data_IF_815945989226
#
_entry.id   IF_815945989226
#
_cell.length_a   1.000
_cell.length_b   1.000
_cell.length_c   1.000
_cell.angle_alpha   90.00
_cell.angle_beta   90.00
_cell.angle_gamma   90.00
#
_symmetry.space_group_name_H-M   'P 1'
#
loop_
_entity.id
_entity.type
_entity.pdbx_description
1 polymer ?
#
# COMPACT_ATOMS: atom_id res chain seq x y z
N UNK A 1 0.93 -47.42 -77.30
CA UNK A 1 -0.30 -46.70 -77.26
C UNK A 1 -0.34 -45.97 -76.36
N UNK A 2 -0.50 -44.70 -75.84
CA UNK A 2 -1.18 -43.96 -76.53
C UNK A 2 -2.10 -43.16 -75.47
N UNK A 3 -2.36 -42.66 -74.43
CA UNK A 3 -1.97 -41.10 -74.86
C UNK A 3 -1.58 -40.17 -73.25
N UNK A 4 -1.09 -38.96 -73.78
CA UNK A 4 -0.45 -37.99 -72.60
C UNK A 4 -1.81 -36.83 -72.57
N UNK A 5 -2.11 -36.27 -71.22
CA UNK A 5 -2.34 -34.56 -71.43
C UNK A 5 -2.92 -34.64 -69.63
N UNK A 6 -2.24 -33.66 -68.90
CA UNK A 6 -1.68 -32.19 -69.55
C UNK A 6 -2.18 -31.33 -68.20
N UNK A 7 -1.10 -31.14 -67.97
CA UNK A 7 -0.48 -29.50 -67.69
C UNK A 7 -0.62 -28.36 -66.43
N UNK A 8 -0.08 -27.98 -65.68
CA UNK A 8 -0.23 -26.81 -64.56
C UNK A 8 0.45 -26.62 -62.97
N UNK A 9 1.85 -26.30 -63.74
CA UNK A 9 2.18 -25.40 -62.71
C UNK A 9 1.86 -25.32 -60.96
N UNK A 10 3.22 -25.73 -60.63
CA UNK A 10 4.04 -25.50 -59.64
C UNK A 10 3.32 -24.58 -58.24
N UNK A 11 3.16 -25.39 -57.18
CA UNK A 11 3.05 -24.42 -55.99
C UNK A 11 4.19 -25.35 -55.27
N UNK A 12 4.50 -24.55 -54.71
CA UNK A 12 5.67 -24.56 -53.78
C UNK A 12 4.44 -24.85 -52.57
N UNK A 13 4.46 -25.70 -51.83
CA UNK A 13 3.56 -25.44 -50.28
C UNK A 13 4.74 -26.02 -49.63
N UNK A 14 5.19 -24.63 -49.39
CA UNK A 14 5.88 -24.67 -47.67
C UNK A 14 5.83 -25.65 -46.71
N UNK A 15 7.32 -26.51 -46.53
CA UNK A 15 6.96 -27.26 -45.45
C UNK A 15 6.60 -26.61 -43.98
N UNK A 16 5.60 -27.17 -44.08
CA UNK A 16 5.18 -26.88 -42.71
C UNK A 16 6.10 -26.58 -41.41
N UNK A 17 6.79 -25.31 -40.94
CA UNK A 17 7.56 -25.58 -39.66
C UNK A 17 6.52 -25.07 -38.82
N UNK A 18 6.22 -25.58 -38.34
CA UNK A 18 5.41 -25.18 -36.73
C UNK A 18 5.87 -25.25 -35.68
N UNK A 19 6.27 -23.92 -35.86
CA UNK A 19 7.25 -23.39 -34.52
C UNK A 19 6.15 -23.36 -33.42
N UNK A 20 6.79 -24.05 -33.01
CA UNK A 20 5.70 -24.02 -31.21
C UNK A 20 6.08 -22.85 -30.66
N UNK A 21 4.25 -23.01 -29.99
CA UNK A 21 3.86 -22.03 -28.83
C UNK A 21 4.50 -21.64 -28.23
N UNK A 22 5.54 -20.70 -28.05
CA UNK A 22 5.84 -20.49 -26.70
C UNK A 22 4.75 -19.70 -25.80
N UNK A 23 4.08 -20.63 -24.72
CA UNK A 23 3.67 -20.00 -24.02
C UNK A 23 4.47 -19.73 -22.62
N UNK A 24 4.13 -18.01 -22.96
CA UNK A 24 4.63 -17.12 -22.14
C UNK A 24 4.17 -17.46 -20.78
N UNK A 25 4.19 -17.91 -19.83
CA UNK A 25 3.95 -18.42 -18.39
C UNK A 25 4.24 -16.58 -17.63
N UNK A 26 2.63 -15.55 -18.12
CA UNK A 26 3.13 -14.50 -17.22
C UNK A 26 3.05 -14.56 -15.68
N UNK A 27 4.23 -15.26 -15.41
CA UNK A 27 4.13 -15.03 -13.42
C UNK A 27 2.88 -13.73 -13.25
N UNK A 28 2.03 -13.37 -12.94
CA UNK A 28 1.34 -12.55 -12.21
C UNK A 28 1.71 -12.73 -10.81
N UNK A 29 2.81 -12.06 -9.76
CA UNK A 29 3.17 -12.06 -8.60
C UNK A 29 1.77 -11.54 -8.02
N UNK A 30 1.18 -11.77 -7.17
CA UNK A 30 0.05 -11.62 -6.22
C UNK A 30 0.47 -9.79 -5.78
N UNK A 31 0.32 -8.92 -6.01
CA UNK A 31 0.25 -7.56 -5.77
C UNK A 31 -0.52 -7.91 -4.07
N UNK A 32 0.15 -8.24 -2.95
CA UNK A 32 -0.06 -7.80 -1.76
C UNK A 32 -0.18 -6.17 -1.42
N UNK A 33 -1.53 -5.87 -1.91
CA UNK A 33 -1.64 -4.41 -1.62
C UNK A 33 -1.87 -4.66 0.70
N UNK A 34 -0.78 -3.96 0.86
CA UNK A 34 -0.28 -3.77 1.97
C UNK A 34 -1.86 -2.85 2.35
N UNK A 35 -2.60 -3.25 3.51
CA UNK A 35 -3.22 -2.59 3.92
C UNK A 35 -2.84 -1.94 4.74
N UNK A 36 -2.90 -0.43 5.32
CA UNK A 36 -2.17 0.47 6.30
C UNK A 36 -3.61 0.25 7.01
N UNK A 37 -3.21 0.66 8.28
CA UNK A 37 -4.58 0.40 9.52
C UNK A 37 -5.16 1.28 8.67
N UNK A 38 -6.85 1.28 9.27
CA UNK A 38 -7.74 1.66 9.13
C UNK A 38 -7.84 3.50 10.30
N UNK A 39 -7.03 3.09 11.66
CA UNK A 39 -6.52 3.95 12.40
C UNK A 39 -5.65 5.16 11.77
N UNK A 40 -4.84 4.60 11.27
CA UNK A 40 -3.62 6.11 10.54
C UNK A 40 -4.21 6.52 9.67
N UNK A 41 -5.31 5.59 8.51
CA UNK A 41 -5.84 6.02 7.09
C UNK A 41 -6.77 7.17 7.52
N UNK A 42 -7.13 7.48 9.09
CA UNK A 42 -7.71 8.35 9.23
C UNK A 42 -7.25 9.66 9.90
N UNK A 43 -6.06 9.73 9.99
CA UNK A 43 -5.11 10.51 10.42
C UNK A 43 -4.89 11.20 9.33
N UNK A 44 -4.74 10.56 8.00
CA UNK A 44 -4.23 11.15 6.58
C UNK A 44 -5.26 11.43 5.79
N UNK A 45 -6.51 11.35 6.65
CA UNK A 45 -8.01 11.62 6.00
C UNK A 45 -8.11 13.09 6.74
N UNK A 46 -7.95 13.13 7.70
CA UNK A 46 -7.96 14.44 8.57
C UNK A 46 -7.19 15.10 9.24
N UNK A 47 -6.11 15.81 8.75
CA UNK A 47 -5.22 16.43 8.95
C UNK A 47 -5.15 17.70 9.81
N UNK A 48 -6.85 18.27 9.84
CA UNK A 48 -6.95 18.88 11.02
C UNK A 48 -7.01 18.26 12.22
N UNK A 49 -7.47 17.73 12.15
CA UNK A 49 -7.69 16.68 13.68
C UNK A 49 -6.41 16.42 14.23
N UNK A 50 -5.30 15.68 13.42
CA UNK A 50 -3.79 15.73 13.43
C UNK A 50 -2.89 16.46 14.09
N UNK A 51 -3.55 18.31 13.07
CA UNK A 51 -2.86 19.14 13.79
C UNK A 51 -3.40 19.48 15.05
N UNK A 52 -4.72 19.21 15.64
CA UNK A 52 -5.07 19.48 16.65
C UNK A 52 -4.63 18.99 18.27
N UNK A 53 -4.68 17.66 17.43
CA UNK A 53 -3.55 16.18 18.76
C UNK A 53 -2.35 16.95 18.76
N UNK A 54 -1.42 17.54 17.56
CA UNK A 54 0.20 17.77 17.74
C UNK A 54 -0.20 19.20 18.51
N UNK A 55 -0.55 20.03 18.61
CA UNK A 55 -0.71 21.18 19.45
C UNK A 55 -1.16 20.94 21.04
N UNK A 56 -1.72 20.15 21.38
CA UNK A 56 -2.46 19.69 22.48
C UNK A 56 -0.81 18.85 23.18
N UNK A 57 0.34 17.98 22.23
CA UNK A 57 1.09 17.53 22.83
C UNK A 57 2.19 18.25 22.93
N UNK A 58 2.22 19.50 21.90
CA UNK A 58 3.32 21.06 22.45
C UNK A 58 2.87 21.58 23.87
N UNK A 59 1.70 21.59 24.08
CA UNK A 59 1.24 21.99 25.40
C UNK A 59 2.00 20.99 26.11
N UNK A 60 1.73 19.63 26.43
CA UNK A 60 2.34 19.12 27.24
C UNK A 60 4.09 19.41 27.32
N UNK A 61 4.44 19.13 26.27
CA UNK A 61 5.86 19.37 26.05
C UNK A 61 5.91 20.89 27.22
N UNK A 62 5.65 21.85 26.80
CA UNK A 62 6.15 23.55 27.18
C UNK A 62 5.30 23.05 29.18
N UNK A 63 4.95 21.95 29.57
CA UNK A 63 5.13 21.70 30.78
C UNK A 63 6.03 20.59 31.55
N UNK A 64 6.63 20.46 30.65
CA UNK A 64 7.68 19.01 30.81
C UNK A 64 7.09 17.90 30.86
N UNK A 65 6.17 17.91 30.09
CA UNK A 65 5.46 16.19 29.87
C UNK A 65 5.52 15.73 28.71
N UNK A 66 5.57 14.70 28.69
CA UNK A 66 5.87 13.72 27.46
C UNK A 66 4.67 13.23 26.95
N UNK A 67 4.67 13.45 25.77
CA UNK A 67 3.43 13.37 25.13
C UNK A 67 2.94 11.41 24.53
N UNK A 68 3.91 10.78 25.01
CA UNK A 68 3.96 9.07 25.22
C UNK A 68 4.10 9.01 26.23
N UNK A 69 3.78 9.69 27.29
CA UNK A 69 4.04 8.85 28.76
C UNK A 69 2.66 7.96 29.18
N UNK A 70 3.09 7.38 29.39
CA UNK A 70 1.56 6.03 30.27
C UNK A 70 0.12 6.74 30.17
N UNK A 71 0.33 8.66 31.06
CA UNK A 71 -1.03 9.00 31.52
C UNK A 71 -1.12 9.88 30.36
N UNK A 72 -0.78 9.91 29.21
CA UNK A 72 -1.01 10.50 27.87
C UNK A 72 -1.64 9.89 26.94
N UNK A 73 -0.77 8.56 26.50
CA UNK A 73 -1.42 7.60 25.95
C UNK A 73 -2.45 6.95 26.57
N UNK A 74 -2.91 7.29 28.16
CA UNK A 74 -4.29 6.69 28.72
C UNK A 74 -5.60 7.38 28.34
N UNK A 75 -4.94 9.04 28.08
CA UNK A 75 -6.28 10.28 28.11
C UNK A 75 -6.21 10.00 26.44
N UNK A 76 -5.20 10.16 25.58
CA UNK A 76 -6.30 9.51 24.12
C UNK A 76 -6.90 8.73 23.92
N UNK A 77 -6.46 7.26 24.44
CA UNK A 77 -7.43 6.28 24.37
C UNK A 77 -8.99 6.61 25.06
N UNK A 78 -9.03 7.22 26.14
CA UNK A 78 -10.21 7.65 26.62
C UNK A 78 -10.78 8.77 26.00
N UNK A 79 -10.18 9.52 24.99
CA UNK A 79 -10.93 10.73 24.35
C UNK A 79 -11.51 10.59 23.06
N UNK A 80 -10.54 8.90 22.68
CA UNK A 80 -10.89 8.79 21.10
C UNK A 80 -11.36 7.33 21.32
N UNK A 81 -11.64 6.71 22.47
CA UNK A 81 -12.40 5.40 22.81
C UNK A 81 -11.79 4.17 21.47
N UNK A 82 -10.30 4.24 22.06
CA UNK A 82 -9.27 3.71 21.65
C UNK A 82 -8.68 2.40 22.58
N UNK A 83 -7.79 0.96 21.86
CA UNK A 83 -7.37 0.58 22.91
C UNK A 83 -6.20 1.33 23.30
N UNK A 84 -5.57 0.97 24.35
CA UNK A 84 -4.14 1.76 25.32
C UNK A 84 -3.24 1.82 23.93
N UNK A 85 -3.07 0.35 23.17
CA UNK A 85 -1.84 0.22 22.32
C UNK A 85 -2.51 1.29 20.70
N UNK A 86 -3.38 1.32 20.52
CA UNK A 86 -3.68 2.02 19.52
C UNK A 86 -3.60 3.28 19.76
N UNK A 87 -4.05 3.89 20.67
CA UNK A 87 -3.65 5.33 21.52
C UNK A 87 -2.10 5.48 21.10
N UNK A 88 -1.34 4.71 21.67
CA UNK A 88 0.09 4.68 21.50
C UNK A 88 0.79 4.77 20.05
N UNK A 89 0.40 3.98 19.46
CA UNK A 89 0.78 4.11 17.60
C UNK A 89 0.36 5.28 17.37
N UNK A 90 -1.11 6.25 17.32
CA UNK A 90 -1.55 7.45 17.33
C UNK A 90 -1.16 7.81 17.64
N UNK A 91 -0.66 8.14 18.52
CA UNK A 91 0.20 9.30 19.46
C UNK A 91 1.72 9.24 18.64
N UNK A 92 2.43 8.39 18.64
CA UNK A 92 3.62 7.77 17.72
C UNK A 92 3.74 8.71 16.30
N UNK A 93 2.60 8.56 15.37
CA UNK A 93 2.20 8.26 14.02
C UNK A 93 1.83 9.77 13.89
N UNK A 94 1.49 10.49 14.90
CA UNK A 94 0.68 11.84 14.51
C UNK A 94 1.86 13.04 15.28
N UNK A 95 3.16 12.40 16.25
CA UNK A 95 4.19 13.72 16.26
C UNK A 95 5.10 13.06 14.73
N UNK A 96 5.35 12.10 14.74
CA UNK A 96 5.95 11.54 13.17
C UNK A 96 5.73 12.70 11.89
N UNK A 97 4.29 12.98 12.07
CA UNK A 97 4.07 13.20 10.43
C UNK A 97 4.16 14.72 10.99
N UNK A 98 3.69 15.07 12.61
CA UNK A 98 3.04 16.59 12.12
C UNK A 98 3.82 17.81 12.97
N UNK A 99 4.21 16.64 14.47
CA UNK A 99 4.96 17.72 14.79
C UNK A 99 6.39 16.76 15.84
N UNK A 100 7.56 16.51 14.50
CA UNK A 100 8.76 16.08 15.41
C UNK A 100 9.72 16.30 16.35
N UNK A 101 9.29 17.80 16.62
CA UNK A 101 10.40 18.72 17.47
C UNK A 101 9.41 18.06 19.09
N UNK A 102 8.21 17.62 19.37
CA UNK A 102 7.33 17.11 20.11
C UNK A 102 8.44 15.45 21.00
N UNK A 103 8.38 15.78 22.12
CA UNK A 103 9.49 14.45 22.84
C UNK A 103 8.74 14.23 24.11
#
# INVERSE_FOLDING_TARGET
>A
MQEVNGGGTMRHLSLVLSLAALLGASLVAPATQAQESTLLESVKRNPGEARAMCQQFKALNAKNMSATSAQSISAVAKQRNLSRQDAEILVTYVIGLYCPDVR
#
